data_IF_998065391276
#
_entry.id   IF_998065391276
#
_cell.length_a   1.000
_cell.length_b   1.000
_cell.length_c   1.000
_cell.angle_alpha   90.00
_cell.angle_beta   90.00
_cell.angle_gamma   90.00
#
_symmetry.space_group_name_H-M   'P 1'
#
loop_
_entity.id
_entity.type
_entity.pdbx_description
1 polymer ?
#
# COMPACT_ATOMS: atom_id res chain seq x y z
N UNK A 1 -10.55 25.37 18.37
CA UNK A 1 -11.66 25.12 16.76
C UNK A 1 -11.02 26.03 16.15
N UNK A 2 -10.03 27.18 16.52
CA UNK A 2 -9.98 28.17 15.66
C UNK A 2 -8.67 27.53 14.72
N UNK A 3 -7.79 26.65 15.31
CA UNK A 3 -6.81 26.56 14.80
C UNK A 3 -7.32 25.45 13.55
N UNK A 4 -8.36 24.79 13.60
CA UNK A 4 -8.56 23.72 12.46
C UNK A 4 -9.35 24.38 11.34
N UNK A 5 -10.23 26.04 11.74
CA UNK A 5 -10.21 26.34 10.45
C UNK A 5 -9.67 27.31 10.11
N UNK A 6 -8.35 27.32 10.76
CA UNK A 6 -7.34 28.15 9.93
C UNK A 6 -6.99 27.06 9.15
N UNK A 7 -6.89 25.98 9.50
CA UNK A 7 -6.09 24.49 8.19
C UNK A 7 -7.15 24.71 7.25
N UNK A 8 -7.96 25.05 7.10
CA UNK A 8 -9.29 24.77 6.11
C UNK A 8 -9.06 25.96 5.35
N UNK A 9 -8.99 27.05 5.86
CA UNK A 9 -8.68 28.54 4.73
C UNK A 9 -7.43 28.58 4.71
N UNK A 10 -6.94 27.79 4.70
CA UNK A 10 -5.37 27.77 4.11
C UNK A 10 -5.28 27.63 2.61
N UNK A 11 -4.16 29.00 1.79
CA UNK A 11 -4.57 28.77 0.73
C UNK A 11 -3.73 27.30 -0.27
N UNK A 12 -3.21 26.84 0.53
CA UNK A 12 -1.89 25.25 0.44
C UNK A 12 -2.80 24.68 0.68
N UNK A 13 -4.05 24.26 1.43
CA UNK A 13 -5.08 23.10 1.91
C UNK A 13 -5.49 22.40 0.47
N UNK A 14 -5.93 23.07 -0.25
CA UNK A 14 -6.21 22.17 -1.70
C UNK A 14 -5.39 21.94 -2.56
N UNK A 15 -4.23 22.26 -2.59
CA UNK A 15 -3.01 21.76 -3.44
C UNK A 15 -2.32 20.77 -2.18
N UNK A 16 -2.37 20.63 -1.06
CA UNK A 16 -1.94 19.70 -0.28
C UNK A 16 -3.01 18.54 -0.24
N UNK A 17 -4.32 18.70 -0.31
CA UNK A 17 -5.22 17.83 -0.65
C UNK A 17 -4.99 16.97 -2.09
N UNK A 18 -4.82 17.67 -2.83
CA UNK A 18 -4.50 17.12 -4.52
C UNK A 18 -3.24 16.07 -4.18
N UNK A 19 -2.25 16.58 -3.45
CA UNK A 19 -1.00 15.74 -3.34
C UNK A 19 -1.33 14.68 -3.08
N UNK A 20 -2.26 14.27 -1.62
CA UNK A 20 -2.97 13.39 -0.83
C UNK A 20 -3.16 12.57 -2.11
N UNK A 21 -4.38 12.73 -2.28
CA UNK A 21 -5.00 12.10 -3.36
C UNK A 21 -4.46 11.53 -4.37
N UNK A 22 -3.28 12.14 -5.43
CA UNK A 22 -2.62 11.66 -6.19
C UNK A 22 -1.45 10.71 -5.36
N UNK A 23 -1.11 10.58 -4.32
CA UNK A 23 0.31 10.38 -3.80
C UNK A 23 -0.92 8.76 -3.32
N UNK A 24 -2.32 8.81 -2.95
CA UNK A 24 -2.83 7.69 -2.53
C UNK A 24 -3.20 6.71 -3.76
N UNK A 25 -3.66 6.98 -4.31
CA UNK A 25 -3.61 6.66 -6.38
C UNK A 25 -2.81 5.82 -6.82
N UNK A 26 -1.47 6.90 -6.68
CA UNK A 26 -0.36 6.07 -7.71
C UNK A 26 0.19 5.19 -6.48
N UNK A 27 0.12 5.42 -5.60
CA UNK A 27 0.65 4.17 -4.54
C UNK A 27 -0.32 2.83 -4.81
N UNK A 28 -1.28 3.16 -4.68
CA UNK A 28 -2.44 2.05 -4.75
C UNK A 28 -2.32 0.95 -6.18
N UNK A 29 -2.28 2.01 -7.61
CA UNK A 29 -1.56 1.81 -8.80
C UNK A 29 -0.42 0.59 -8.71
N UNK A 30 0.17 1.47 -8.45
CA UNK A 30 1.89 0.69 -8.51
C UNK A 30 1.97 -0.78 -7.01
N UNK A 31 0.63 -0.67 -6.25
CA UNK A 31 0.59 -1.90 -5.22
C UNK A 31 0.04 -2.70 -6.08
N UNK A 32 -1.13 -2.29 -6.95
CA UNK A 32 -1.77 -3.33 -7.78
C UNK A 32 -0.85 -3.79 -8.73
N UNK A 33 -0.25 -3.48 -9.16
CA UNK A 33 0.73 -3.60 -10.32
C UNK A 33 1.74 -4.69 -10.01
N UNK A 34 1.98 -4.94 -8.73
CA UNK A 34 3.15 -5.40 -7.97
C UNK A 34 2.51 -6.71 -7.53
N UNK A 35 1.44 -5.89 -6.96
CA UNK A 35 0.83 -7.33 -5.67
C UNK A 35 0.18 -8.13 -6.61
N UNK A 36 -0.86 -8.09 -8.08
CA UNK A 36 -1.83 -8.53 -8.45
C UNK A 36 -0.61 -9.98 -9.86
N UNK A 37 0.36 -9.20 -10.55
CA UNK A 37 1.13 -10.46 -11.39
C UNK A 37 1.78 -11.29 -9.84
N UNK A 38 2.15 -11.31 -8.98
CA UNK A 38 2.27 -11.83 -8.10
C UNK A 38 1.08 -13.12 -7.19
N UNK A 39 -0.14 -12.60 -7.71
CA UNK A 39 -1.14 -13.38 -6.97
C UNK A 39 -2.16 -14.22 -8.25
N UNK A 40 -1.48 -13.55 -9.37
CA UNK A 40 -1.86 -14.74 -10.58
C UNK A 40 -0.76 -15.43 -10.59
N UNK A 41 0.56 -15.48 -10.37
CA UNK A 41 1.48 -16.66 -10.85
C UNK A 41 1.21 -17.60 -9.68
N UNK A 42 0.67 -17.17 -8.11
CA UNK A 42 0.85 -17.99 -7.54
C UNK A 42 -0.50 -18.90 -7.26
N UNK A 43 -1.50 -18.20 -7.08
CA UNK A 43 -3.11 -18.86 -6.74
C UNK A 43 -3.30 -20.01 -7.02
N UNK A 44 -2.42 -20.78 -8.15
CA UNK A 44 -3.15 -22.38 -8.30
C UNK A 44 -1.98 -23.12 -8.01
N UNK A 45 -0.89 -22.84 -7.45
CA UNK A 45 0.28 -23.32 -6.63
C UNK A 45 -0.03 -23.55 -4.78
N UNK A 46 -0.58 -24.28 -4.47
CA UNK A 46 -0.79 -24.35 -2.97
C UNK A 46 0.20 -24.48 -2.52
N UNK A 47 1.35 -24.57 -2.79
CA UNK A 47 2.57 -24.28 -1.92
C UNK A 47 2.54 -22.52 -1.88
N UNK A 48 2.82 -22.03 -3.31
CA UNK A 48 3.12 -20.78 -3.75
C UNK A 48 2.28 -20.06 -3.45
N UNK A 49 0.67 -20.00 -2.98
CA UNK A 49 -0.10 -19.48 -2.92
C UNK A 49 0.01 -18.98 -1.20
N UNK A 50 0.64 -20.23 -0.65
CA UNK A 50 0.76 -19.97 0.75
C UNK A 50 1.92 -19.29 1.11
N UNK A 51 2.65 -19.14 0.81
CA UNK A 51 4.03 -18.53 0.78
C UNK A 51 3.32 -17.02 0.56
N UNK A 52 2.72 -16.53 -0.57
CA UNK A 52 2.13 -15.15 -0.75
C UNK A 52 1.16 -14.81 0.04
N UNK A 53 0.31 -15.47 0.35
CA UNK A 53 -0.57 -15.26 1.89
C UNK A 53 0.51 -14.83 3.28
N UNK A 54 1.23 -15.97 3.65
CA UNK A 54 1.98 -15.64 4.38
C UNK A 54 3.20 -14.49 4.56
N UNK A 55 3.51 -14.14 3.62
CA UNK A 55 4.24 -13.29 3.31
C UNK A 55 3.37 -11.75 3.65
N UNK A 56 2.34 -11.73 2.78
CA UNK A 56 1.32 -10.54 3.00
C UNK A 56 0.88 -10.52 4.41
N UNK A 57 0.84 -11.49 5.30
CA UNK A 57 0.07 -11.42 6.57
C UNK A 57 1.34 -10.99 7.39
N UNK A 58 2.81 -11.23 7.27
CA UNK A 58 3.74 -10.71 7.98
C UNK A 58 4.14 -9.59 7.48
N UNK A 59 3.83 -9.04 5.87
CA UNK A 59 4.02 -7.63 6.04
C UNK A 59 2.85 -6.73 6.57
N UNK A 60 1.63 -7.36 6.49
CA UNK A 60 0.43 -6.68 7.31
C UNK A 60 0.41 -6.53 8.80
N UNK A 61 1.21 -7.50 9.39
CA UNK A 61 1.41 -7.24 10.61
C UNK A 61 2.29 -6.21 11.19
N UNK A 62 3.75 -6.13 10.21
CA UNK A 62 4.41 -4.54 10.34
C UNK A 62 3.82 -2.83 11.02
N UNK A 63 3.65 -2.73 11.98
CA UNK A 63 3.25 -1.23 12.11
C UNK A 63 3.40 -0.54 10.91
N UNK A 64 2.87 0.47 10.42
CA UNK A 64 2.82 1.63 9.29
C UNK A 64 4.08 2.72 9.48
N UNK A 65 3.97 2.59 11.34
CA UNK A 65 5.14 3.53 11.88
C UNK A 65 6.48 3.26 11.51
N UNK A 66 6.58 1.90 11.79
CA UNK A 66 7.97 0.97 11.43
C UNK A 66 8.24 1.07 10.16
N UNK A 67 7.56 1.28 9.32
CA UNK A 67 7.83 1.37 7.98
C UNK A 67 8.15 3.08 7.28
N UNK A 68 7.67 3.70 7.56
CA UNK A 68 7.82 5.30 7.88
C UNK A 68 9.26 5.61 8.70
N UNK A 69 9.22 4.84 10.03
CA UNK A 69 10.81 4.89 10.16
C UNK A 69 11.39 4.43 9.44
N UNK A 70 11.38 3.24 9.01
CA UNK A 70 12.72 2.86 7.99
C UNK A 70 12.96 3.90 6.59
N UNK A 71 11.53 4.11 6.02
CA UNK A 71 11.85 4.86 4.79
C UNK A 71 12.24 5.98 5.07
N UNK A 72 12.10 6.83 5.92
CA UNK A 72 12.53 8.27 6.10
C UNK A 72 13.66 8.90 6.25
N UNK A 73 14.54 8.09 7.15
CA UNK A 73 15.81 8.05 7.24
C UNK A 73 16.84 7.51 5.51
N UNK A 74 16.44 6.94 5.52
CA UNK A 74 16.78 6.25 4.00
C UNK A 74 16.82 6.76 2.76
N UNK A 75 15.55 7.66 2.70
CA UNK A 75 14.85 7.99 1.68
C UNK A 75 14.50 9.83 1.77
N UNK A 76 14.68 10.25 3.04
CA UNK A 76 14.42 11.03 3.56
C UNK A 76 13.07 12.19 3.39
N UNK A 77 12.64 12.95 3.51
CA UNK A 77 10.76 12.99 3.33
C UNK A 77 10.50 13.86 1.85
N UNK A 78 9.39 13.44 1.77
CA UNK A 78 8.80 13.95 0.66
C UNK A 78 7.47 13.41 -0.59
N UNK A 79 7.58 13.30 -1.40
CA UNK A 79 6.43 12.51 -2.06
C UNK A 79 6.96 11.37 -2.57
N UNK A 80 8.40 11.43 -2.91
CA UNK A 80 9.16 9.59 -3.61
C UNK A 80 9.24 9.20 -2.30
N UNK A 81 9.80 9.43 -1.30
CA UNK A 81 9.56 8.38 0.02
C UNK A 81 8.53 8.40 0.44
N UNK A 82 7.87 8.92 0.79
CA UNK A 82 5.87 8.79 0.90
C UNK A 82 5.04 7.81 -0.34
N UNK A 83 5.88 7.90 -1.15
CA UNK A 83 4.92 7.32 -2.26
C UNK A 83 5.62 5.81 -2.32
N UNK A 84 6.85 5.33 -1.65
CA UNK A 84 7.54 4.40 -1.53
C UNK A 84 6.58 3.15 0.04
N UNK A 85 6.29 4.32 1.01
CA UNK A 85 5.92 3.71 1.84
C UNK A 85 4.75 3.20 1.54
N UNK A 86 3.86 4.00 1.09
CA UNK A 86 2.41 3.79 0.88
C UNK A 86 2.41 2.85 -0.07
N UNK A 87 3.20 2.82 -1.22
CA UNK A 87 3.16 1.57 -1.78
C UNK A 87 3.46 0.32 -1.47
N UNK A 88 4.25 0.16 -0.46
CA UNK A 88 4.93 -1.22 0.31
C UNK A 88 3.74 -0.85 1.36
N UNK A 89 3.00 -0.46 2.23
CA UNK A 89 1.93 -0.54 2.90
C UNK A 89 0.36 -1.12 1.83
N UNK A 90 0.54 -1.06 0.79
CA UNK A 90 -0.59 -1.19 -0.43
C UNK A 90 -0.62 -2.96 -0.53
N UNK A 91 1.02 -3.32 -0.73
CA UNK A 91 1.50 -4.53 -1.26
C UNK A 91 0.08 -5.65 -0.61
N UNK A 92 0.97 -6.12 0.85
CA UNK A 92 0.06 -6.84 1.75
C UNK A 92 -1.21 -7.06 1.80
N UNK A 93 -2.32 -5.97 1.84
CA UNK A 93 -3.18 -6.27 1.74
C UNK A 93 -3.96 -6.57 0.42
N UNK A 94 -3.14 -6.02 -1.12
CA UNK A 94 -3.56 -6.56 -1.92
C UNK A 94 -3.22 -7.97 -2.19
N UNK A 95 -1.91 -8.32 -2.00
CA UNK A 95 -1.53 -10.16 -2.05
C UNK A 95 -2.44 -10.61 -1.39
N UNK A 96 -2.97 -10.41 -0.11
CA UNK A 96 -3.89 -11.21 0.78
C UNK A 96 -5.11 -11.62 -0.02
N UNK A 97 -5.02 -10.82 -0.50
CA UNK A 97 -6.89 -10.46 -0.93
C UNK A 97 -7.51 -10.95 -2.40
N UNK A 98 -6.25 -10.62 -3.15
CA UNK A 98 -5.82 -11.42 -4.76
C UNK A 98 -6.02 -12.53 -4.56
N UNK A 99 -4.79 -13.03 -3.74
CA UNK A 99 -4.52 -14.86 -3.49
C UNK A 99 -5.95 -15.53 -3.10
N UNK A 100 -6.42 -14.96 -2.31
CA UNK A 100 -7.61 -15.44 -1.69
C UNK A 100 -8.81 -15.61 -2.40
N UNK A 101 -9.20 -14.59 -3.19
CA UNK A 101 -10.23 -14.07 -4.00
C UNK A 101 -10.11 -15.45 -5.59
N UNK A 102 -8.74 -15.05 -6.08
CA UNK A 102 -8.18 -16.17 -7.33
C UNK A 102 -8.88 -17.70 -6.58
N UNK A 103 -7.94 -18.07 -5.71
CA UNK A 103 -8.24 -19.35 -4.86
C UNK A 103 -9.66 -19.88 -5.08
N UNK A 104 -10.58 -18.99 -4.52
CA UNK A 104 -11.84 -19.60 -4.59
C UNK A 104 -12.66 -19.09 -5.64
N UNK A 105 -12.14 -18.60 -6.69
CA UNK A 105 -12.88 -18.26 -7.60
C UNK A 105 -13.11 -19.67 -8.87
N UNK A 106 -11.86 -20.36 -9.11
CA UNK A 106 -11.78 -21.60 -10.01
C UNK A 106 -10.30 -22.49 -9.12
N UNK A 107 -10.92 -23.23 -8.80
CA UNK A 107 -9.83 -24.11 -7.79
C UNK A 107 -9.36 -25.11 -9.33
N UNK A 108 -9.49 -25.34 -10.30
CA UNK A 108 -8.94 -25.74 -12.10
C UNK A 108 -8.45 -25.04 -12.52
#
# INVERSE_FOLDING_TARGET
MGELFAVFSRDDFPSQLLVHIELSVVALLIGVVIAMPIALATFRSPFWAAVAINTGNVGRAVPSLAILALVFPLLGFGFTPSLVALTLLTIPPILINASTGLSQVNPR
#
